data_IF_583073012459
#
_entry.id   IF_583073012459
#
_cell.length_a   1.000
_cell.length_b   1.000
_cell.length_c   1.000
_cell.angle_alpha   90.00
_cell.angle_beta   90.00
_cell.angle_gamma   90.00
#
_symmetry.space_group_name_H-M   'P 1'
#
loop_
_entity.id
_entity.type
_entity.pdbx_description
1 polymer ?
#
# COMPACT_ATOMS: atom_id res chain seq x y z
N UNK A 1 -0.74 12.89 -11.93
CA UNK A 1 0.12 11.41 -11.37
C UNK A 1 -1.28 10.36 -11.50
N UNK A 2 -1.34 9.24 -12.22
CA UNK A 2 -2.69 8.74 -12.25
C UNK A 2 -3.32 7.98 -11.25
N UNK A 3 -4.62 7.99 -10.80
CA UNK A 3 -5.47 7.59 -9.58
C UNK A 3 -4.82 6.25 -9.13
N UNK A 4 -4.31 5.56 -9.75
CA UNK A 4 -4.39 4.27 -10.01
C UNK A 4 -3.09 3.55 -9.27
N UNK A 5 -1.92 4.20 -8.29
CA UNK A 5 -1.35 3.61 -7.78
C UNK A 5 -1.69 3.15 -6.27
N UNK A 6 -1.98 5.29 -5.53
CA UNK A 6 -2.56 4.81 -4.35
C UNK A 6 -4.13 3.77 -4.26
N UNK A 7 -4.66 3.68 -5.40
CA UNK A 7 -5.86 3.14 -5.17
C UNK A 7 -4.99 1.40 -5.00
N UNK A 8 -4.32 1.05 -6.08
CA UNK A 8 -3.52 -0.35 -5.59
C UNK A 8 -2.68 -0.57 -4.69
N UNK A 9 -2.54 0.65 -3.66
CA UNK A 9 -2.03 -0.06 -2.13
C UNK A 9 -2.77 -0.31 -0.96
N UNK A 10 -4.21 0.42 -1.39
CA UNK A 10 -5.09 0.88 -0.73
C UNK A 10 -5.90 -0.54 -0.10
N UNK A 11 -6.25 -0.93 -1.37
CA UNK A 11 -6.91 -2.60 -2.37
C UNK A 11 -6.03 -3.40 -1.58
N UNK A 12 -4.69 -3.02 -1.53
CA UNK A 12 -3.47 -4.58 -1.15
C UNK A 12 -3.66 -4.40 0.64
N UNK A 13 -3.59 -3.38 1.13
CA UNK A 13 -3.80 -3.02 2.44
C UNK A 13 -5.24 -3.87 2.71
N UNK A 14 -6.14 -3.44 2.81
CA UNK A 14 -7.68 -3.65 2.87
C UNK A 14 -7.97 -5.32 2.29
N UNK A 15 -7.41 -5.97 1.73
CA UNK A 15 -7.03 -7.01 1.54
C UNK A 15 -6.72 -8.28 2.20
N UNK A 16 -5.68 -7.55 3.47
CA UNK A 16 -5.29 -8.16 4.99
C UNK A 16 -6.22 -8.19 5.96
N UNK A 17 -6.99 -9.94 6.24
CA UNK A 17 -7.84 -10.03 7.25
C UNK A 17 -7.18 -9.67 8.14
N UNK A 18 -6.02 -9.71 8.90
CA UNK A 18 -5.58 -9.54 10.06
C UNK A 18 -5.02 -8.07 10.33
N UNK A 19 -5.43 -7.38 11.00
CA UNK A 19 -4.89 -5.82 11.53
C UNK A 19 -3.43 -5.80 11.81
N UNK A 20 -2.98 -6.83 12.33
CA UNK A 20 -1.20 -6.48 12.33
C UNK A 20 -0.42 -6.61 10.50
N UNK A 21 -1.37 -7.39 9.77
CA UNK A 21 -1.00 -7.40 8.61
C UNK A 21 -1.51 -5.75 7.64
N UNK A 22 -2.50 -5.68 7.94
CA UNK A 22 -2.83 -4.07 7.39
C UNK A 22 -2.08 -3.17 7.83
N UNK A 23 -1.35 -3.18 9.27
CA UNK A 23 -0.27 -2.27 10.09
C UNK A 23 0.72 -2.37 9.62
N UNK A 24 1.38 -3.35 9.06
CA UNK A 24 2.78 -3.87 8.24
C UNK A 24 2.59 -3.32 6.44
N UNK A 25 1.20 -3.47 6.31
CA UNK A 25 1.77 -3.33 4.47
C UNK A 25 1.38 -1.75 4.32
N UNK A 26 0.41 -1.25 5.52
CA UNK A 26 0.66 1.00 5.45
C UNK A 26 1.88 0.92 5.57
N UNK A 27 3.00 0.89 6.63
CA UNK A 27 4.36 1.51 6.92
C UNK A 27 5.06 1.05 5.50
N UNK A 28 4.59 -0.24 4.85
CA UNK A 28 5.53 -0.44 3.73
C UNK A 28 4.95 0.33 2.51
N UNK A 29 3.95 0.65 2.01
CA UNK A 29 3.10 1.60 1.40
C UNK A 29 3.89 2.88 1.18
N UNK A 30 3.98 3.23 3.06
CA UNK A 30 4.52 4.86 2.80
C UNK A 30 5.89 4.56 2.35
N UNK A 31 6.68 3.75 2.82
CA UNK A 31 8.10 3.76 2.32
C UNK A 31 8.40 3.46 0.56
N UNK A 32 7.47 2.90 0.05
CA UNK A 32 7.21 2.29 -1.26
C UNK A 32 7.16 3.93 -2.49
N UNK A 33 5.72 4.52 -1.35
CA UNK A 33 5.37 5.66 -2.11
C UNK A 33 6.20 6.93 -2.17
N UNK A 34 6.68 6.99 -0.88
CA UNK A 34 7.72 7.62 -0.52
C UNK A 34 9.40 8.03 -1.71
N UNK A 35 9.70 6.58 -2.01
CA UNK A 35 10.78 6.41 -2.70
C UNK A 35 10.33 6.08 -4.45
N UNK A 36 8.52 6.40 -4.82
CA UNK A 36 8.01 6.62 -5.85
C UNK A 36 8.16 5.66 -6.46
N UNK A 37 7.81 4.03 -5.37
CA UNK A 37 7.93 2.96 -6.60
C UNK A 37 6.08 2.43 -6.30
N UNK A 38 5.86 1.53 -7.14
CA UNK A 38 4.90 0.93 -7.65
C UNK A 38 5.02 -0.14 -6.73
N UNK A 39 3.59 -0.48 -6.45
CA UNK A 39 3.11 -1.87 -5.89
C UNK A 39 3.74 -2.83 -7.51
N UNK A 40 4.16 -3.81 -7.56
CA UNK A 40 4.32 -4.61 -8.54
C UNK A 40 4.10 -6.20 -8.03
#
# INVERSE_FOLDING_TARGET
>A
MAPSYKKAYVDWIESAKKEETRQRRITKSVEKLSKGEKLK
#
